data_IF_871441863641
#
_entry.id   IF_871441863641
#
_cell.length_a   1.000
_cell.length_b   1.000
_cell.length_c   1.000
_cell.angle_alpha   90.00
_cell.angle_beta   90.00
_cell.angle_gamma   90.00
#
_symmetry.space_group_name_H-M   'P 1'
#
loop_
_entity.id
_entity.type
_entity.pdbx_description
1 polymer ?
#
# COMPACT_ATOMS: atom_id res chain seq x y z
N UNK A 1 7.23 -63.98 9.28
CA UNK A 1 7.07 -62.58 9.27
C UNK A 1 6.07 -62.40 8.66
N UNK A 2 4.94 -62.32 9.39
CA UNK A 2 3.57 -61.71 8.99
C UNK A 2 2.82 -60.45 8.58
N UNK A 3 2.89 -60.39 7.76
CA UNK A 3 2.56 -58.34 7.58
C UNK A 3 0.92 -58.37 7.20
N UNK A 4 0.73 -57.97 9.01
CA UNK A 4 -0.75 -57.37 9.10
C UNK A 4 -1.61 -56.43 8.24
N UNK A 5 -2.04 -56.92 7.22
CA UNK A 5 -2.60 -56.13 6.63
C UNK A 5 -4.05 -55.12 7.21
N UNK A 6 -4.04 -53.45 7.13
CA UNK A 6 -5.03 -52.86 7.80
C UNK A 6 -6.18 -53.35 7.35
N UNK A 7 -7.07 -53.61 8.34
CA UNK A 7 -8.65 -53.69 8.25
C UNK A 7 -9.42 -52.86 7.44
N UNK A 8 -10.31 -52.97 6.99
CA UNK A 8 -11.35 -52.24 6.04
C UNK A 8 -11.79 -51.48 6.55
N UNK A 9 -12.23 -51.12 8.31
CA UNK A 9 -12.43 -49.66 8.97
C UNK A 9 -11.14 -48.94 9.54
N UNK A 10 -10.08 -49.48 9.20
CA UNK A 10 -9.13 -48.21 9.59
C UNK A 10 -8.81 -47.25 8.47
N UNK A 11 -8.89 -48.02 6.81
CA UNK A 11 -9.22 -47.41 5.43
C UNK A 11 -10.27 -46.37 5.72
N UNK A 12 -11.48 -47.04 5.73
CA UNK A 12 -12.60 -45.87 6.41
C UNK A 12 -12.30 -44.69 6.89
N UNK A 13 -11.60 -44.85 8.56
CA UNK A 13 -11.12 -43.11 8.86
C UNK A 13 -10.25 -43.13 8.31
N UNK A 14 -9.10 -43.18 7.48
CA UNK A 14 -8.54 -42.31 7.12
C UNK A 14 -8.84 -41.35 6.15
N UNK A 15 -9.82 -42.07 5.28
CA UNK A 15 -10.41 -41.52 4.09
C UNK A 15 -11.85 -39.90 4.78
N UNK A 16 -12.25 -40.36 5.37
CA UNK A 16 -13.14 -39.23 5.92
C UNK A 16 -12.17 -38.46 6.74
N UNK A 17 -11.02 -38.56 7.45
CA UNK A 17 -9.88 -37.59 8.35
C UNK A 17 -9.54 -36.75 6.86
N UNK A 18 -8.69 -37.18 5.97
CA UNK A 18 -8.47 -36.72 5.08
C UNK A 18 -9.46 -36.01 3.83
N UNK A 19 -10.74 -36.38 3.70
CA UNK A 19 -11.79 -35.14 3.52
C UNK A 19 -11.83 -33.73 4.37
N UNK A 20 -11.81 -34.49 5.55
CA UNK A 20 -12.37 -33.06 6.31
C UNK A 20 -11.16 -31.95 6.40
N UNK A 21 -9.61 -33.08 6.51
CA UNK A 21 -8.36 -31.88 6.33
C UNK A 21 -8.47 -31.23 4.75
N UNK A 22 -8.56 -32.01 3.95
CA UNK A 22 -8.71 -30.80 2.63
C UNK A 22 -9.56 -30.01 2.50
N UNK A 23 -10.92 -30.01 3.17
CA UNK A 23 -11.90 -29.11 3.11
C UNK A 23 -11.57 -28.03 3.98
N UNK A 24 -10.74 -28.29 5.68
CA UNK A 24 -11.10 -27.44 6.30
C UNK A 24 -9.07 -26.42 5.81
N UNK A 25 -8.35 -26.81 5.12
CA UNK A 25 -7.37 -26.22 4.60
C UNK A 25 -7.88 -25.86 3.26
N UNK A 26 -8.93 -25.94 2.75
CA UNK A 26 -9.46 -24.86 1.32
C UNK A 26 -10.37 -23.80 1.90
N UNK A 27 -11.21 -24.17 3.00
CA UNK A 27 -11.64 -23.18 4.00
C UNK A 27 -11.16 -22.18 4.35
N UNK A 28 -9.86 -22.19 4.47
CA UNK A 28 -8.27 -21.43 5.48
C UNK A 28 -7.96 -20.48 4.25
N UNK A 29 -8.08 -21.32 2.68
CA UNK A 29 -7.58 -20.26 1.68
C UNK A 29 -8.30 -19.57 1.34
N UNK A 30 -9.77 -19.71 1.69
CA UNK A 30 -10.60 -18.43 1.17
C UNK A 30 -10.81 -17.30 2.48
N UNK A 31 -9.86 -17.30 3.61
CA UNK A 31 -10.21 -16.51 4.99
C UNK A 31 -9.23 -15.79 4.68
N UNK A 32 -8.16 -16.26 3.81
CA UNK A 32 -6.37 -15.15 3.57
C UNK A 32 -6.77 -13.95 3.26
N UNK A 33 -7.92 -13.39 2.46
CA UNK A 33 -8.16 -11.78 1.50
C UNK A 33 -8.63 -10.82 2.50
N UNK A 34 -8.75 -10.83 3.46
CA UNK A 34 -9.41 -9.57 4.22
C UNK A 34 -9.12 -8.75 4.30
N UNK A 35 -7.29 -8.66 4.52
CA UNK A 35 -6.71 -7.21 4.64
C UNK A 35 -6.26 -6.52 2.92
N UNK A 36 -6.09 -7.40 2.21
CA UNK A 36 -5.71 -6.72 0.52
C UNK A 36 -7.07 -7.21 0.08
N UNK A 37 -7.67 -7.53 0.30
CA UNK A 37 -9.21 -7.31 -0.38
C UNK A 37 -9.68 -6.09 -0.20
N UNK A 38 -9.72 -5.62 1.56
CA UNK A 38 -10.40 -4.73 1.79
C UNK A 38 -9.62 -3.49 2.05
N UNK A 39 -8.22 -3.40 2.17
CA UNK A 39 -7.73 -2.01 2.25
C UNK A 39 -6.87 -1.85 0.53
N UNK A 40 -6.69 -2.80 -0.01
CA UNK A 40 -5.86 -2.90 -1.14
C UNK A 40 -4.26 -2.50 -1.38
N UNK A 41 -3.53 -2.93 -2.24
CA UNK A 41 -2.28 -2.17 -2.27
C UNK A 41 -1.82 -0.64 -2.38
N UNK A 42 -3.11 0.19 -2.46
CA UNK A 42 -2.77 1.76 -2.62
C UNK A 42 -3.44 2.46 -1.91
N UNK A 43 -2.98 3.76 -1.15
CA UNK A 43 -3.90 4.16 -0.06
C UNK A 43 -4.01 5.74 -1.45
N UNK A 44 -5.32 6.48 -0.86
CA UNK A 44 -5.58 7.76 -1.40
C UNK A 44 -4.90 9.02 -0.60
N UNK A 45 -4.20 9.73 -0.95
CA UNK A 45 -3.77 11.08 -0.54
C UNK A 45 -3.93 12.38 -1.40
N UNK A 46 -4.50 13.36 -0.63
CA UNK A 46 -4.90 14.42 -1.19
C UNK A 46 -3.84 15.59 -1.28
N UNK A 47 -3.38 16.43 -1.85
CA UNK A 47 -1.94 17.32 -1.98
C UNK A 47 -2.78 18.60 -1.90
N UNK A 48 -2.75 19.47 -1.37
CA UNK A 48 -3.25 21.17 -1.53
C UNK A 48 -1.76 21.84 -1.02
N UNK A 49 -2.27 22.95 -2.08
CA UNK A 49 -1.08 24.12 -2.07
C UNK A 49 -1.86 25.75 -2.38
N UNK A 50 -1.47 26.98 -2.09
CA UNK A 50 -1.98 28.04 -2.19
C UNK A 50 -2.21 28.61 -3.57
N UNK A 51 -1.05 27.99 -4.65
CA UNK A 51 -1.10 28.20 -5.60
C UNK A 51 -1.97 28.39 -6.67
N UNK A 52 -2.57 29.32 -7.61
CA UNK A 52 -3.47 28.85 -8.68
C UNK A 52 -3.19 28.13 -9.86
N UNK A 53 -1.83 28.35 -9.92
CA UNK A 53 -1.19 28.00 -10.90
C UNK A 53 -1.12 26.63 -11.38
N UNK A 54 -0.66 25.62 -12.69
CA UNK A 54 -1.08 24.61 -12.71
C UNK A 54 0.76 24.17 -12.53
N UNK A 55 0.66 22.87 -11.32
CA UNK A 55 1.91 22.32 -11.41
C UNK A 55 2.25 21.05 -11.84
N UNK A 56 3.48 20.50 -11.86
CA UNK A 56 3.79 19.27 -12.36
C UNK A 56 4.62 18.48 -10.51
N UNK A 57 3.90 17.13 -10.81
CA UNK A 57 4.02 16.48 -9.91
C UNK A 57 4.73 15.35 -9.56
N UNK A 58 6.13 14.76 -9.10
CA UNK A 58 6.70 13.44 -9.61
C UNK A 58 6.34 12.85 -8.60
N UNK A 59 5.95 11.73 -8.37
CA UNK A 59 4.96 10.69 -7.38
C UNK A 59 5.80 9.00 -7.44
N UNK A 60 6.93 9.25 -7.12
CA UNK A 60 7.43 7.89 -7.65
C UNK A 60 8.07 7.42 -8.34
N UNK A 61 8.77 7.96 -9.00
CA UNK A 61 9.14 7.95 -10.76
C UNK A 61 7.79 8.60 -11.54
N UNK A 62 6.79 8.59 -10.98
CA UNK A 62 5.75 8.94 -12.02
C UNK A 62 5.41 10.28 -12.14
N UNK A 63 5.88 10.92 -13.27
CA UNK A 63 5.28 12.50 -13.41
C UNK A 63 3.90 12.94 -13.93
N UNK A 64 3.09 13.68 -13.00
CA UNK A 64 1.43 14.40 -13.29
C UNK A 64 2.15 15.69 -13.49
N UNK A 65 1.62 15.71 -14.96
CA UNK A 65 1.81 17.11 -15.78
C UNK A 65 0.40 18.22 -15.21
N UNK A 66 -0.07 18.93 -14.76
CA UNK A 66 -0.90 20.25 -15.33
C UNK A 66 -2.07 19.90 -14.11
N UNK A 67 -0.96 19.43 -12.71
CA UNK A 67 -1.96 19.68 -11.83
C UNK A 67 -2.92 20.58 -11.27
N UNK A 68 -3.94 20.89 -10.70
CA UNK A 68 -4.67 21.94 -10.34
C UNK A 68 -5.03 21.39 -8.46
N UNK A 69 -4.59 22.21 -7.82
CA UNK A 69 -5.01 21.67 -6.08
C UNK A 69 -6.26 22.20 -6.12
N UNK A 70 -7.05 21.51 -5.06
CA UNK A 70 -6.09 20.30 -4.28
C UNK A 70 -6.27 18.76 -4.93
N UNK A 71 -5.13 18.25 -5.46
CA UNK A 71 -5.59 16.92 -6.08
C UNK A 71 -4.84 15.82 -5.57
N UNK A 72 -6.24 15.27 -5.39
CA UNK A 72 -6.43 13.52 -4.85
C UNK A 72 -5.46 12.58 -5.97
N UNK A 73 -4.82 11.72 -5.31
CA UNK A 73 -4.12 10.45 -6.05
C UNK A 73 -4.15 9.31 -5.15
N UNK A 74 -3.84 8.02 -5.98
CA UNK A 74 -3.34 6.92 -5.57
C UNK A 74 -2.07 6.81 -5.11
N UNK A 75 -1.38 6.15 -4.28
CA UNK A 75 0.19 6.26 -3.69
C UNK A 75 0.26 4.66 -3.13
N UNK A 76 1.15 3.95 -3.64
CA UNK A 76 1.24 3.00 -3.79
C UNK A 76 2.05 2.70 -1.59
N UNK A 77 1.59 1.46 -1.00
CA UNK A 77 1.23 1.07 0.09
C UNK A 77 2.87 0.51 0.07
N UNK A 78 3.38 0.54 1.32
CA UNK A 78 5.04 -0.32 1.11
C UNK A 78 5.51 0.07 2.49
N UNK A 79 6.45 -0.22 2.49
CA UNK A 79 7.54 0.05 3.88
C UNK A 79 8.47 1.30 3.74
N UNK A 80 8.61 1.19 2.46
CA UNK A 80 9.40 2.65 2.18
C UNK A 80 8.55 3.98 1.90
N UNK A 81 9.15 4.91 1.79
CA UNK A 81 9.05 6.18 2.41
C UNK A 81 8.53 7.00 0.58
N UNK A 82 7.22 7.44 0.42
CA UNK A 82 6.85 8.29 -0.96
C UNK A 82 7.68 9.43 -0.87
N UNK A 83 8.47 9.80 -1.81
CA UNK A 83 8.86 11.00 -2.15
C UNK A 83 8.13 11.68 -3.27
N UNK A 84 7.61 12.83 -2.58
CA UNK A 84 6.57 13.68 -4.16
C UNK A 84 7.36 14.89 -4.31
N UNK A 85 8.06 15.02 -5.67
CA UNK A 85 8.42 16.48 -6.15
C UNK A 85 7.27 17.31 -6.78
N UNK A 86 7.51 18.39 -6.54
CA UNK A 86 6.62 19.32 -7.16
C UNK A 86 7.42 20.41 -7.31
N UNK A 87 6.83 20.83 -8.34
CA UNK A 87 7.21 21.55 -9.63
C UNK A 87 6.59 22.61 -10.40
N UNK A 88 6.36 23.78 -10.43
CA UNK A 88 5.89 25.15 -10.67
C UNK A 88 6.63 25.85 -11.56
N UNK A 89 6.62 26.58 -12.77
CA UNK A 89 7.09 27.47 -13.39
C UNK A 89 7.65 29.10 -12.39
N UNK A 90 6.70 29.63 -11.70
CA UNK A 90 6.81 30.26 -11.11
C UNK A 90 7.76 30.23 -10.18
N UNK A 91 7.78 29.18 -9.46
CA UNK A 91 7.92 28.56 -7.98
C UNK A 91 9.36 27.75 -7.96
N UNK A 92 10.02 27.59 -6.73
CA UNK A 92 11.19 26.42 -6.31
C UNK A 92 10.21 25.24 -6.03
N UNK A 93 11.03 24.20 -6.77
CA UNK A 93 10.76 22.90 -6.59
C UNK A 93 11.08 22.60 -5.18
N UNK A 94 9.44 22.04 -4.82
CA UNK A 94 9.29 21.47 -3.32
C UNK A 94 9.30 20.12 -3.08
N UNK A 95 9.59 19.36 -2.32
CA UNK A 95 9.96 17.77 -2.17
C UNK A 95 9.33 17.65 -0.31
N UNK A 96 8.20 16.96 -0.91
CA UNK A 96 7.52 16.39 0.34
C UNK A 96 7.62 14.66 0.49
N UNK A 97 8.11 14.44 2.05
CA UNK A 97 8.22 12.90 1.83
C UNK A 97 6.73 12.69 2.98
N UNK A 98 6.32 11.48 2.03
CA UNK A 98 5.52 10.60 2.82
C UNK A 98 5.75 9.29 3.89
N UNK A 99 5.61 9.79 5.08
CA UNK A 99 5.75 8.77 5.92
C UNK A 99 4.88 7.78 5.70
N UNK A 100 5.62 6.65 6.02
CA UNK A 100 4.65 5.17 6.26
C UNK A 100 4.65 5.22 7.68
N UNK A 101 2.99 4.45 8.14
CA UNK A 101 2.80 4.46 9.50
C UNK A 101 2.04 2.43 9.39
N UNK A 102 2.34 1.94 10.24
CA UNK A 102 1.65 0.65 10.93
C UNK A 102 0.10 0.85 10.71
N UNK A 103 -0.50 -0.10 9.84
CA UNK A 103 -1.81 -0.42 9.58
C UNK A 103 -2.60 -1.38 10.90
N UNK A 104 -3.42 -0.37 11.22
CA UNK A 104 -3.89 -1.67 12.45
C UNK A 104 -4.88 -2.65 12.43
N UNK A 105 -5.31 -2.52 11.16
CA UNK A 105 -6.49 -3.63 10.83
C UNK A 105 -5.58 -5.29 10.29
N UNK A 106 -4.08 -4.16 9.80
CA UNK A 106 -3.19 -5.65 9.71
C UNK A 106 -2.82 -6.54 10.82
N UNK A 107 -3.09 -6.25 11.89
CA UNK A 107 -3.12 -6.54 13.15
C UNK A 107 -4.09 -7.91 13.66
N UNK A 108 -5.43 -7.95 12.78
CA UNK A 108 -6.21 -8.84 12.88
C UNK A 108 -5.97 -9.92 12.13
N UNK A 109 -5.09 -9.81 10.80
CA UNK A 109 -4.22 -10.84 10.18
C UNK A 109 -3.22 -11.39 11.01
N UNK A 110 -2.84 -11.20 12.15
CA UNK A 110 -2.20 -11.77 12.64
C UNK A 110 -2.11 -13.45 13.29
N UNK A 111 -3.27 -13.62 13.48
CA UNK A 111 -3.86 -15.01 13.43
C UNK A 111 -3.95 -16.16 12.73
N UNK A 112 -3.73 -15.62 11.16
CA UNK A 112 -3.27 -16.13 10.04
C UNK A 112 -2.24 -16.11 9.19
N UNK A 113 -1.39 -16.75 9.67
CA UNK A 113 0.51 -16.28 9.42
C UNK A 113 0.34 -16.25 8.09
N UNK A 114 -0.38 -16.74 7.22
CA UNK A 114 -0.67 -16.87 5.22
C UNK A 114 -0.75 -15.84 5.12
N UNK A 115 -2.09 -15.18 5.25
CA UNK A 115 -2.53 -13.61 5.08
C UNK A 115 -1.84 -12.84 5.82
N UNK A 116 -0.82 -12.63 7.04
CA UNK A 116 0.28 -12.02 7.34
C UNK A 116 1.52 -11.38 6.13
N UNK A 117 1.81 -13.01 5.93
CA UNK A 117 2.70 -12.81 4.34
C UNK A 117 2.85 -12.33 3.07
N UNK A 118 1.30 -12.20 2.97
CA UNK A 118 0.85 -11.60 1.84
C UNK A 118 0.54 -10.30 2.34
N UNK A 119 -0.20 -10.26 3.19
CA UNK A 119 -0.13 -8.46 3.31
C UNK A 119 1.38 -8.19 3.54
N UNK A 120 2.21 -7.95 4.47
CA UNK A 120 3.55 -7.74 4.14
C UNK A 120 4.45 -7.70 2.57
N UNK A 121 3.78 -8.63 2.07
CA UNK A 121 4.14 -8.96 0.76
C UNK A 121 3.61 -7.77 -0.63
N UNK A 122 2.36 -7.09 0.13
CA UNK A 122 1.61 -6.32 -0.58
C UNK A 122 1.70 -4.97 -0.35
N UNK A 123 2.32 -4.82 0.70
CA UNK A 123 2.61 -3.71 1.17
C UNK A 123 1.39 -3.16 2.15
N UNK A 124 0.16 -3.93 2.39
CA UNK A 124 -0.92 -3.83 2.72
C UNK A 124 -1.02 -3.66 4.28
N UNK A 125 0.22 -4.13 4.74
CA UNK A 125 0.48 -3.48 6.48
C UNK A 125 0.88 -2.15 6.85
N UNK A 126 0.82 -1.37 5.89
CA UNK A 126 1.56 -0.01 6.20
C UNK A 126 0.42 1.05 5.64
N UNK A 127 0.57 2.29 6.10
CA UNK A 127 -0.68 3.30 5.16
C UNK A 127 0.10 4.13 5.10
N UNK A 128 -0.13 5.51 4.35
CA UNK A 128 0.25 6.88 4.53
C UNK A 128 -0.14 7.35 5.94
N UNK A 129 0.78 8.37 6.60
CA UNK A 129 0.83 8.78 7.89
C UNK A 129 -0.20 9.73 8.10
N UNK A 130 -0.32 10.28 6.85
CA UNK A 130 -1.19 11.44 6.90
C UNK A 130 -2.33 11.40 5.81
N UNK A 131 -3.04 11.71 5.27
CA UNK A 131 -4.18 12.13 4.26
C UNK A 131 -4.19 13.07 2.89
N UNK A 132 -4.00 14.06 3.88
CA UNK A 132 -3.49 15.31 3.56
C UNK A 132 -1.90 15.64 3.86
N UNK A 133 -1.59 16.84 2.52
CA UNK A 133 -0.19 16.91 2.92
C UNK A 133 -0.20 18.27 1.72
N UNK A 134 0.37 19.49 3.00
CA UNK A 134 0.12 20.76 2.33
C UNK A 134 1.59 20.58 1.22
N UNK A 135 1.59 21.52 0.05
CA UNK A 135 2.53 21.64 -0.70
C UNK A 135 2.99 23.40 -0.82
N UNK A 136 3.66 23.81 0.16
CA UNK A 136 4.17 24.98 0.15
C UNK A 136 5.09 25.65 -0.35
N UNK A 137 4.46 26.22 -1.87
CA UNK A 137 5.63 27.01 -2.53
C UNK A 137 6.15 28.04 -2.26
N UNK A 138 7.22 28.15 -2.55
CA UNK A 138 8.17 29.37 -2.39
C UNK A 138 8.56 30.26 -4.21
N UNK A 139 7.95 31.46 -4.17
CA UNK A 139 8.25 31.74 -5.54
C UNK A 139 9.42 32.41 -6.10
N UNK A 140 10.14 31.53 -6.68
CA UNK A 140 11.43 32.22 -7.33
C UNK A 140 11.72 33.54 -7.19
N UNK A 141 12.40 34.00 -6.34
CA UNK A 141 13.37 35.24 -6.65
C UNK A 141 13.70 35.24 -8.31
N UNK A 142 13.05 36.44 -9.06
CA UNK A 142 13.52 37.26 -9.64
C UNK A 142 15.05 37.69 -9.54
N UNK A 143 16.34 37.04 -10.11
CA UNK A 143 17.34 37.97 -10.32
C UNK A 143 17.01 39.12 -10.92
N UNK A 144 17.05 40.17 -10.21
CA UNK A 144 17.43 41.36 -11.04
C UNK A 144 18.70 41.90 -11.93
N UNK A 145 18.59 41.45 -13.35
CA UNK A 145 19.65 41.55 -13.88
C UNK A 145 20.28 43.42 -14.06
N UNK A 146 20.97 43.80 -12.73
CA UNK A 146 21.61 44.68 -12.55
C UNK A 146 22.46 45.18 -14.20
N UNK A 147 21.66 45.43 -14.93
CA UNK A 147 22.10 46.46 -15.88
C UNK A 147 22.73 47.20 -15.67
N UNK A 148 24.79 47.16 -15.11
CA UNK A 148 25.37 48.14 -15.15
C UNK A 148 25.60 49.07 -16.63
#
# INVERSE_FOLDING_TARGET
>A
MYLTQPSRRDTAHIHHTMKYFGIFLCSSILMTSCATVFCGSKAKVTFDSDIAEKATLTIDGRKYTNVTFPYTTKIRRGFDETVVKAESPAYTTETVIINKSFNAVSVINLLNILGWGIDAATGAMTKPEFKFYQIDFQPKEEKSIKQD
#
